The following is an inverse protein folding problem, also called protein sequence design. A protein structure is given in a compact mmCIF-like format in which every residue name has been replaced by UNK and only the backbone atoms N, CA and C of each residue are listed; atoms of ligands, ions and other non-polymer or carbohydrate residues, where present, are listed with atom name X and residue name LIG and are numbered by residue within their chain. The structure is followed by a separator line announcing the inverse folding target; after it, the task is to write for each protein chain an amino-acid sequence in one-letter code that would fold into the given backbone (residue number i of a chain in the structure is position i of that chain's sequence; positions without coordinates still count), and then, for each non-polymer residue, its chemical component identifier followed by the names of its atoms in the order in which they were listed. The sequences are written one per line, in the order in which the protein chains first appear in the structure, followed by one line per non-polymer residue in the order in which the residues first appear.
data_IF_736494891161
#
_entry.id   IF_736494891161
#
_cell.length_a   1.000
_cell.length_b   1.000
_cell.length_c   1.000
_cell.angle_alpha   90.00
_cell.angle_beta   90.00
_cell.angle_gamma   90.00
#
_symmetry.space_group_name_H-M   'P 1'
#
loop_
_entity.id
_entity.type
_entity.pdbx_description
1 polymer ?
#
# COMPACT_ATOMS: atom_id res chain seq x y z
N UNK A 1 -11.41 3.17 1.52
CA UNK A 1 -10.79 4.47 0.57
C UNK A 1 -9.78 5.30 1.61
N UNK A 2 -9.06 5.84 0.77
CA UNK A 2 -7.91 6.59 0.98
C UNK A 2 -7.99 8.00 2.46
N UNK A 3 -7.18 7.71 3.34
CA UNK A 3 -7.43 9.12 3.97
C UNK A 3 -7.46 10.38 3.12
N UNK A 4 -6.61 10.86 2.49
CA UNK A 4 -7.01 12.17 1.84
C UNK A 4 -8.07 12.20 0.54
N UNK A 5 -8.67 11.47 0.23
CA UNK A 5 -9.95 11.16 -0.72
C UNK A 5 -10.89 11.43 0.00
N UNK A 6 -11.01 10.81 1.78
CA UNK A 6 -12.04 11.55 2.30
C UNK A 6 -11.95 13.67 3.04
N UNK A 7 -10.60 13.58 2.25
CA UNK A 7 -10.23 15.28 2.56
C UNK A 7 -10.63 15.62 1.53
N UNK A 8 -11.22 15.24 0.23
CA UNK A 8 -11.45 15.56 -0.99
C UNK A 8 -9.65 16.30 -1.53
N UNK A 9 -8.84 15.30 -1.50
CA UNK A 9 -7.77 15.80 -1.69
C UNK A 9 -7.27 14.30 -2.59
N UNK A 10 -7.76 13.94 -3.64
CA UNK A 10 -7.08 12.86 -4.45
C UNK A 10 -5.64 12.86 -5.29
N UNK A 11 -5.01 12.34 -5.26
CA UNK A 11 -3.65 12.46 -5.88
C UNK A 11 -3.05 11.31 -6.50
N UNK A 12 -2.22 11.25 -7.45
CA UNK A 12 -1.52 9.84 -8.05
C UNK A 12 -1.22 8.86 -6.81
N UNK A 13 -0.86 9.14 -5.50
CA UNK A 13 -1.01 8.63 -4.36
C UNK A 13 -1.95 8.18 -4.47
N UNK A 14 -3.21 8.12 -3.97
CA UNK A 14 -4.91 7.67 -3.91
C UNK A 14 -4.90 6.62 -4.78
N UNK A 15 -4.76 6.22 -5.82
CA UNK A 15 -4.65 5.15 -6.82
C UNK A 15 -3.82 4.50 -5.81
N UNK A 16 -2.52 4.63 -5.90
CA UNK A 16 -1.68 3.35 -5.41
C UNK A 16 -2.26 3.41 -4.09
N UNK A 17 -2.84 3.66 -3.24
CA UNK A 17 -3.46 3.15 -2.22
C UNK A 17 -4.87 2.43 -1.99
N UNK A 18 -5.49 2.71 -3.36
CA UNK A 18 -6.23 1.87 -3.73
C UNK A 18 -5.95 0.58 -4.75
N UNK A 19 -4.67 0.62 -5.20
CA UNK A 19 -4.30 -0.74 -5.87
C UNK A 19 -4.16 -1.28 -4.58
N UNK A 20 -2.88 -1.19 -3.64
CA UNK A 20 -2.55 -1.41 -2.60
C UNK A 20 -3.48 -2.37 -1.52
N UNK A 21 -4.90 -1.71 -1.19
CA UNK A 21 -5.54 -1.95 -0.62
C UNK A 21 -6.49 -2.93 -1.31
N UNK A 22 -6.15 -3.19 -2.98
CA UNK A 22 -6.72 -4.58 -3.79
C UNK A 22 -6.19 -5.28 -3.39
N UNK A 23 -5.00 -5.20 -3.97
CA UNK A 23 -4.30 -6.38 -3.82
C UNK A 23 -3.73 -6.80 -2.52
N UNK A 24 -4.62 -6.54 -1.40
CA UNK A 24 -4.34 -6.84 -0.15
C UNK A 24 -5.51 -7.63 0.26
N UNK A 25 -6.86 -7.76 -0.57
CA UNK A 25 -8.21 -8.09 -0.45
C UNK A 25 -7.63 -9.43 -1.29
N UNK A 26 -7.30 -8.97 -1.81
CA UNK A 26 -6.89 -10.46 -3.46
C UNK A 26 -6.34 -11.36 -2.93
N UNK A 27 -5.19 -11.33 -2.17
CA UNK A 27 -4.24 -12.27 -1.47
C UNK A 27 -4.39 -12.76 -0.24
N UNK A 28 -5.12 -11.97 0.92
CA UNK A 28 -5.84 -12.03 2.21
C UNK A 28 -6.68 -12.67 2.57
N UNK A 29 -7.72 -12.62 1.28
CA UNK A 29 -9.00 -12.71 1.30
C UNK A 29 -10.19 -12.21 2.31
N UNK A 30 -9.57 -10.70 2.88
CA UNK A 30 -10.67 -10.52 4.05
C UNK A 30 -10.09 -8.94 3.26
N UNK A 31 -11.59 -7.95 4.07
CA UNK A 31 -11.25 -7.03 3.82
C UNK A 31 -10.43 -5.81 4.47
N UNK A 32 -9.62 -5.34 3.67
CA UNK A 32 -8.62 -4.62 4.39
C UNK A 32 -9.41 -3.47 5.84
N UNK A 33 -10.42 -2.99 5.65
CA UNK A 33 -10.62 -2.40 6.94
C UNK A 33 -11.21 -3.63 8.42
N UNK A 34 -11.20 -4.79 8.14
CA UNK A 34 -11.45 -6.12 8.83
C UNK A 34 -9.93 -6.50 9.91
N UNK A 35 -8.97 -5.69 9.18
CA UNK A 35 -7.40 -6.30 9.58
C UNK A 35 -7.09 -5.39 10.29
N UNK A 36 -5.82 -6.33 11.33
CA UNK A 36 -5.72 -5.49 12.71
C UNK A 36 -4.69 -3.87 12.04
N UNK A 37 -5.38 -2.93 12.79
CA UNK A 37 -4.49 -1.52 12.30
C UNK A 37 -3.68 -1.12 14.04
N UNK A 38 -3.16 0.43 13.65
CA UNK A 38 -2.33 0.72 14.51
C UNK A 38 -1.90 2.21 13.81
N UNK A 39 -2.77 3.70 13.92
CA UNK A 39 -3.14 5.03 13.66
C UNK A 39 -2.91 4.58 12.20
N UNK A 40 -4.29 4.21 11.76
CA UNK A 40 -4.59 4.00 10.43
C UNK A 40 -3.57 3.01 9.59
N UNK A 41 -2.81 2.89 10.19
CA UNK A 41 -1.90 1.29 9.51
C UNK A 41 -2.19 0.11 9.75
N UNK A 42 -2.18 -0.57 8.39
CA UNK A 42 -3.05 -1.83 8.53
C UNK A 42 -1.94 -2.77 8.82
N UNK A 43 -1.88 -3.35 9.65
CA UNK A 43 -1.49 -4.46 10.17
C UNK A 43 -1.21 -6.37 9.30
N UNK A 44 -1.09 -6.02 8.04
CA UNK A 44 -1.84 -7.31 7.49
C UNK A 44 -0.37 -8.47 6.62
N UNK A 45 1.36 -8.62 7.55
CA UNK A 45 2.05 -8.86 7.62
C UNK A 45 2.03 -10.26 8.30
N UNK A 46 1.27 -11.00 9.02
CA UNK A 46 0.78 -11.84 9.24
C UNK A 46 -0.22 -12.63 8.64
N UNK A 47 -0.85 -12.27 7.57
CA UNK A 47 -1.98 -12.50 6.47
C UNK A 47 -1.74 -12.84 5.42
N UNK A 48 -0.51 -12.55 5.07
CA UNK A 48 0.05 -12.35 3.74
C UNK A 48 1.28 -13.45 3.62
N UNK A 49 1.71 -14.38 2.79
CA UNK A 49 2.26 -15.54 2.23
C UNK A 49 3.11 -15.06 1.09
N UNK A 50 3.98 -14.23 1.21
CA UNK A 50 5.49 -13.51 0.14
C UNK A 50 6.55 -13.32 0.59
N UNK A 51 7.20 -12.80 -0.52
CA UNK A 51 8.58 -12.66 0.46
C UNK A 51 8.21 -11.31 0.51
N UNK A 52 9.16 -11.03 1.67
CA UNK A 52 9.96 -9.89 2.39
C UNK A 52 9.73 -8.35 1.33
N UNK A 53 10.53 -8.65 0.28
CA UNK A 53 10.63 -7.23 -0.97
C UNK A 53 9.07 -6.61 -1.19
N UNK A 54 8.25 -8.48 -1.99
CA UNK A 54 7.00 -7.65 -2.12
C UNK A 54 5.98 -7.26 -1.16
N UNK A 55 6.44 -7.46 0.03
CA UNK A 55 5.26 -7.52 1.52
C UNK A 55 5.94 -5.90 1.70
N UNK A 56 6.96 -5.52 1.71
CA UNK A 56 7.83 -4.49 1.76
C UNK A 56 7.29 -3.42 0.81
N UNK A 57 7.09 -3.37 -0.53
CA UNK A 57 6.69 -3.00 -1.27
C UNK A 57 5.07 -2.42 -1.13
N UNK A 58 4.40 -3.60 -0.97
CA UNK A 58 2.94 -3.18 -0.60
C UNK A 58 2.46 -2.70 0.43
N UNK A 59 3.29 -2.97 1.51
CA UNK A 59 3.63 -1.77 2.65
C UNK A 59 3.57 -0.16 2.76
N UNK A 60 4.49 -0.02 1.71
CA UNK A 60 5.16 1.52 0.92
C UNK A 60 3.41 1.68 0.65
N UNK A 61 2.57 0.94 -0.53
CA UNK A 61 1.41 1.25 -1.35
C UNK A 61 0.22 1.71 -0.57
N UNK A 62 0.33 0.96 0.41
CA UNK A 62 -0.99 1.17 1.73
C UNK A 62 -0.59 2.66 3.04
N UNK A 63 0.37 3.27 2.86
CA UNK A 63 0.87 4.16 4.32
C UNK A 63 -0.19 4.94 4.40
N UNK A 64 -0.23 5.47 5.54
CA UNK A 64 -1.60 6.63 5.82
C UNK A 64 -1.42 7.69 5.29
N UNK A 65 0.32 8.13 5.82
CA UNK A 65 0.11 9.30 5.26
C UNK A 65 0.90 9.35 3.38
N UNK A 66 0.33 10.12 2.44
CA UNK A 66 0.57 10.07 0.66
C UNK A 66 1.61 10.67 0.37
N UNK A 67 2.39 11.20 1.27
CA UNK A 67 4.09 11.69 0.86
C UNK A 67 4.62 10.02 1.16
N UNK A 68 4.49 9.50 1.66
CA UNK A 68 5.54 8.27 2.25
C UNK A 68 5.43 7.23 1.07
N UNK A 69 4.06 7.46 0.41
CA UNK A 69 3.84 6.31 -0.37
C UNK A 69 4.45 6.36 -1.91
N UNK A 70 4.78 5.50 -2.59
CA UNK A 70 5.31 5.71 -3.99
C UNK A 70 4.47 7.23 -4.51
N UNK A 71 5.42 8.07 -5.22
CA UNK A 71 5.14 9.64 -5.60
C UNK A 71 3.85 9.06 -7.27
N UNK A 72 4.11 8.08 -7.73
CA UNK A 72 2.89 7.56 -8.73
C UNK A 72 3.28 6.03 -9.05
N UNK A 73 2.74 5.57 -10.25
CA UNK A 73 2.45 4.22 -10.44
C UNK A 73 4.12 4.13 -11.03
N UNK A 74 4.71 4.58 -12.09
CA UNK A 74 5.66 4.35 -13.11
C UNK A 74 6.76 3.70 -11.63
N UNK A 75 6.92 4.54 -10.59
CA UNK A 75 7.78 4.58 -9.14
C UNK A 75 7.33 3.43 -8.59
N UNK A 76 6.04 2.79 -8.07
CA UNK A 76 6.05 1.75 -7.66
C UNK A 76 6.28 0.63 -8.74
N UNK A 77 5.96 0.23 -10.17
CA UNK A 77 6.04 -0.23 -10.68
C UNK A 77 7.71 -0.54 -11.00
N UNK A 78 8.13 -0.18 -11.29
CA UNK A 78 9.94 -0.19 -11.14
C UNK A 78 10.65 -0.27 -9.67
N UNK A 79 9.86 -0.39 -8.70
CA UNK A 79 10.08 -0.75 -7.19
C UNK A 79 10.07 -2.28 -7.80
N UNK A 80 8.41 -2.57 -7.99
CA UNK A 80 7.94 -3.70 -7.65
C UNK A 80 9.29 -4.64 -8.96
N UNK A 81 9.42 -3.96 -9.99
CA UNK A 81 10.40 -5.11 -10.86
C UNK A 81 11.92 -5.31 -10.63
N UNK A 82 12.23 -4.61 -9.04
CA UNK A 82 13.74 -4.52 -8.49
C UNK A 82 14.49 -3.66 -9.28
N UNK A 83 13.86 -2.90 -10.19
CA UNK A 83 14.57 -1.21 -10.72
C UNK A 83 14.79 -0.49 -10.30
N UNK A 84 14.14 -0.45 -9.14
CA UNK A 84 14.64 1.07 -7.83
C UNK A 84 14.69 -0.34 -7.11
N UNK A 85 15.39 0.88 -5.97
CA UNK A 85 15.40 0.01 -4.11
C UNK A 85 14.15 1.08 -3.56
N UNK A 86 13.73 0.03 -2.23
CA UNK A 86 12.89 0.49 -1.67
C UNK A 86 13.39 1.69 -0.88
N UNK A 87 12.95 2.78 -0.42
CA UNK A 87 13.86 3.83 0.63
C UNK A 87 13.04 3.09 2.26
N UNK A 88 13.92 2.02 2.72
CA UNK A 88 13.02 2.01 3.47
C UNK A 88 13.95 2.52 4.78
#
# INVERSE_FOLDING_TARGET
MSPEQFRGKATLATDIYGLGTTLLFLLTKKCPAELPQHHLNINFRPYLKANNYFVDWLEQCILPNCNQRFFNASIALAALQGKMLLRI
#
